data_IF_589129888158
#
_entry.id   IF_589129888158
#
_cell.length_a   1.000
_cell.length_b   1.000
_cell.length_c   1.000
_cell.angle_alpha   90.00
_cell.angle_beta   90.00
_cell.angle_gamma   90.00
#
_symmetry.space_group_name_H-M   'P 1'
#
loop_
_entity.id
_entity.type
_entity.pdbx_description
1 polymer ?
#
# COMPACT_ATOMS: atom_id res chain seq x y z
N UNK A 1 30.58 -16.25 -2.25
CA UNK A 1 29.49 -17.24 -2.63
C UNK A 1 28.73 -16.58 -3.35
N UNK A 2 27.55 -15.65 -3.30
CA UNK A 2 27.27 -14.76 -4.14
C UNK A 2 27.48 -14.36 -5.90
N UNK A 3 29.07 -13.87 -5.80
CA UNK A 3 29.90 -13.95 -7.14
C UNK A 3 30.13 -14.92 -7.98
N UNK A 4 30.60 -15.44 -7.78
CA UNK A 4 30.81 -17.29 -8.19
C UNK A 4 29.68 -17.78 -8.44
N UNK A 5 28.56 -18.08 -8.00
CA UNK A 5 27.21 -18.11 -8.49
C UNK A 5 26.59 -17.24 -9.69
N UNK A 6 26.79 -16.48 -9.44
CA UNK A 6 26.65 -15.17 -10.77
C UNK A 6 27.16 -15.78 -12.10
N UNK A 7 28.50 -15.47 -11.81
CA UNK A 7 29.54 -16.06 -12.89
C UNK A 7 29.50 -17.61 -13.43
N UNK A 8 28.78 -18.45 -12.57
CA UNK A 8 28.22 -20.00 -12.84
C UNK A 8 26.78 -19.60 -14.22
N UNK A 9 25.96 -18.77 -13.32
CA UNK A 9 25.24 -18.60 -14.14
C UNK A 9 25.13 -18.24 -15.39
N UNK A 10 25.82 -17.08 -15.24
CA UNK A 10 26.42 -15.84 -16.38
C UNK A 10 27.01 -16.93 -17.70
N UNK A 11 28.09 -17.63 -17.32
CA UNK A 11 29.07 -19.17 -17.95
C UNK A 11 27.87 -19.47 -18.60
N UNK A 12 27.13 -20.29 -17.72
CA UNK A 12 25.39 -21.40 -18.42
C UNK A 12 25.11 -20.91 -19.37
N UNK A 13 24.52 -19.42 -18.58
CA UNK A 13 23.73 -19.07 -20.03
C UNK A 13 24.75 -18.63 -21.03
N UNK A 14 25.77 -18.15 -21.29
CA UNK A 14 26.81 -18.03 -22.12
C UNK A 14 26.93 -19.19 -23.17
N UNK A 15 26.98 -20.38 -22.64
CA UNK A 15 27.52 -21.42 -23.18
C UNK A 15 27.00 -22.29 -24.11
N UNK A 16 25.43 -22.01 -23.96
CA UNK A 16 24.17 -22.26 -24.67
C UNK A 16 23.62 -24.23 -23.91
N UNK A 17 24.55 -24.21 -22.87
CA UNK A 17 23.91 -25.75 -22.08
C UNK A 17 22.38 -25.51 -22.37
N UNK A 18 21.89 -26.75 -23.19
CA UNK A 18 20.41 -26.74 -22.83
C UNK A 18 19.29 -26.56 -22.41
N UNK A 19 19.05 -24.93 -23.26
CA UNK A 19 17.95 -24.28 -23.60
C UNK A 19 16.36 -25.12 -23.32
N UNK A 20 15.79 -24.48 -22.58
CA UNK A 20 14.30 -25.62 -22.30
C UNK A 20 13.19 -25.18 -23.02
N UNK A 21 13.43 -25.88 -23.60
CA UNK A 21 11.54 -26.12 -24.69
C UNK A 21 10.25 -25.96 -24.08
N UNK A 22 9.37 -24.59 -23.91
CA UNK A 22 8.81 -24.15 -23.62
C UNK A 22 7.73 -24.12 -23.84
N UNK A 23 6.19 -24.55 -23.78
CA UNK A 23 4.77 -24.15 -24.39
C UNK A 23 4.38 -23.52 -23.56
N UNK A 24 3.26 -22.62 -23.80
CA UNK A 24 1.65 -22.16 -22.47
C UNK A 24 0.67 -22.94 -23.49
N UNK A 25 0.08 -22.89 -22.77
CA UNK A 25 -0.76 -23.72 -22.79
C UNK A 25 -2.59 -22.41 -22.11
N UNK A 26 -2.97 -22.20 -23.50
CA UNK A 26 -3.90 -20.79 -23.13
C UNK A 26 -3.33 -19.72 -23.79
N UNK A 27 -4.75 -18.71 -24.08
CA UNK A 27 -4.23 -16.99 -24.82
C UNK A 27 -4.54 -16.00 -24.05
N UNK A 28 -4.08 -16.27 -23.03
CA UNK A 28 -4.76 -15.34 -21.64
C UNK A 28 -3.38 -14.10 -21.26
N UNK A 29 -4.09 -13.01 -20.51
CA UNK A 29 -2.67 -11.67 -20.50
C UNK A 29 -1.89 -12.09 -18.80
N UNK A 30 -1.77 -13.49 -18.64
CA UNK A 30 -0.88 -14.28 -17.54
C UNK A 30 -0.02 -14.88 -19.23
N UNK A 31 -0.59 -15.58 -20.00
CA UNK A 31 0.23 -16.73 -21.16
C UNK A 31 1.15 -15.24 -21.71
N UNK A 32 0.61 -14.21 -21.79
CA UNK A 32 1.74 -12.99 -22.75
C UNK A 32 2.33 -12.03 -22.06
N UNK A 33 2.12 -12.10 -20.46
CA UNK A 33 3.30 -12.21 -19.43
C UNK A 33 4.44 -13.18 -19.60
N UNK A 34 3.92 -14.69 -19.57
CA UNK A 34 4.68 -15.76 -19.57
C UNK A 34 5.83 -15.25 -20.69
N UNK A 35 5.19 -15.30 -21.48
CA UNK A 35 5.80 -15.20 -23.52
C UNK A 35 6.82 -13.95 -23.18
N UNK A 36 6.73 -12.90 -22.57
CA UNK A 36 7.64 -11.78 -22.76
C UNK A 36 8.81 -12.09 -21.63
N UNK A 37 8.67 -13.00 -20.79
CA UNK A 37 9.59 -13.77 -20.02
C UNK A 37 10.42 -14.19 -20.63
N UNK A 38 10.12 -15.11 -21.16
CA UNK A 38 10.93 -16.14 -22.04
C UNK A 38 11.47 -15.53 -23.56
N UNK A 39 11.26 -14.68 -23.57
CA UNK A 39 11.17 -13.96 -24.90
C UNK A 39 12.67 -12.44 -24.66
N UNK A 40 12.43 -12.25 -23.44
CA UNK A 40 13.18 -11.07 -22.80
C UNK A 40 14.52 -11.63 -22.45
N UNK A 41 15.64 -10.76 -22.81
CA UNK A 41 16.83 -11.01 -23.33
C UNK A 41 17.92 -11.54 -21.41
N UNK A 42 16.93 -11.96 -20.86
CA UNK A 42 17.69 -12.42 -19.76
C UNK A 42 16.97 -13.96 -19.12
N UNK A 43 16.60 -13.97 -20.16
CA UNK A 43 16.15 -15.81 -19.80
C UNK A 43 16.88 -16.80 -21.05
N UNK A 44 18.01 -16.38 -21.16
CA UNK A 44 19.21 -17.05 -22.29
C UNK A 44 18.67 -18.97 -22.05
N UNK A 45 17.73 -19.07 -20.80
CA UNK A 45 17.59 -20.31 -20.41
C UNK A 45 16.50 -21.22 -20.88
N UNK A 46 15.48 -20.56 -22.06
CA UNK A 46 14.28 -20.84 -22.85
C UNK A 46 14.54 -21.15 -23.83
N UNK A 47 13.81 -21.59 -24.28
CA UNK A 47 13.67 -21.49 -25.77
C UNK A 47 11.70 -21.67 -25.72
N UNK A 48 11.53 -20.81 -26.48
CA UNK A 48 9.89 -20.73 -26.58
C UNK A 48 9.26 -21.08 -27.80
N UNK A 49 8.11 -22.07 -27.81
CA UNK A 49 7.94 -22.90 -28.84
C UNK A 49 6.66 -22.67 -29.05
N UNK A 50 5.62 -21.52 -28.85
CA UNK A 50 4.26 -21.78 -29.01
C UNK A 50 3.52 -21.59 -28.10
N UNK A 51 2.36 -21.29 -28.42
CA UNK A 51 0.98 -20.96 -27.82
C UNK A 51 0.13 -21.96 -27.99
N UNK A 52 -0.88 -22.48 -27.35
CA UNK A 52 -2.13 -24.04 -27.53
C UNK A 52 -3.08 -22.42 -27.19
N UNK A 53 -4.42 -22.64 -28.16
CA UNK A 53 -5.64 -22.19 -27.46
C UNK A 53 -6.55 -22.45 -28.63
N UNK A 54 -7.92 -22.66 -28.33
CA UNK A 54 -8.85 -23.21 -28.85
C UNK A 54 -9.46 -22.05 -29.32
N UNK A 55 -9.85 -20.86 -28.86
CA UNK A 55 -10.49 -19.76 -28.24
C UNK A 55 -9.05 -18.41 -28.80
N UNK A 56 -9.57 -17.06 -29.46
CA UNK A 56 -7.93 -16.20 -29.69
C UNK A 56 -8.83 -14.97 -29.33
N UNK A 57 -7.95 -14.26 -28.33
CA UNK A 57 -8.23 -13.42 -28.12
C UNK A 57 -7.01 -12.70 -29.04
N UNK A 58 -7.34 -11.96 -30.18
CA UNK A 58 -6.43 -11.60 -30.89
C UNK A 58 -5.81 -9.94 -30.28
N UNK A 59 -6.21 -9.38 -29.62
CA UNK A 59 -6.23 -8.43 -28.60
C UNK A 59 -4.93 -8.41 -27.74
N UNK A 60 -4.48 -9.44 -27.50
CA UNK A 60 -3.67 -9.98 -26.54
C UNK A 60 -2.12 -10.99 -26.90
N UNK A 61 -3.04 -11.45 -27.87
CA UNK A 61 -1.53 -12.54 -28.41
C UNK A 61 -1.56 -12.61 -30.46
N UNK A 62 -0.46 -12.04 -30.70
CA UNK A 62 -0.26 -12.65 -31.84
C UNK A 62 -0.38 -13.92 -32.20
N UNK A 63 -1.85 -13.73 -33.21
CA UNK A 63 -2.05 -15.22 -33.99
C UNK A 63 -0.76 -16.20 -34.63
N UNK A 64 0.22 -15.54 -34.56
CA UNK A 64 1.51 -16.37 -35.92
C UNK A 64 2.04 -17.15 -34.32
N UNK A 65 1.68 -16.93 -33.17
CA UNK A 65 2.53 -17.40 -32.43
C UNK A 65 1.72 -18.96 -31.58
N UNK A 66 0.32 -19.00 -32.16
CA UNK A 66 -0.29 -20.14 -31.73
C UNK A 66 0.16 -21.30 -32.91
N UNK A 67 0.57 -22.03 -32.26
CA UNK A 67 1.20 -23.27 -33.11
C UNK A 67 0.07 -24.62 -32.77
N UNK A 68 -1.08 -24.49 -32.34
CA UNK A 68 -1.95 -25.46 -32.58
C UNK A 68 -3.21 -25.53 -31.49
N UNK A 69 -3.59 -26.74 -31.82
CA UNK A 69 -5.21 -26.05 -30.28
C UNK A 69 -4.90 -27.13 -29.68
N UNK A 70 -5.52 -26.89 -28.11
CA UNK A 70 -5.75 -27.98 -26.69
C UNK A 70 -5.17 -29.26 -27.12
N UNK A 71 -6.47 -29.60 -27.78
CA UNK A 71 -5.70 -31.12 -27.83
C UNK A 71 -4.85 -31.98 -28.94
N UNK A 72 -4.28 -30.50 -29.25
CA UNK A 72 -2.63 -30.76 -29.94
C UNK A 72 -1.65 -30.80 -28.99
N UNK A 73 -1.36 -30.40 -27.90
CA UNK A 73 -0.71 -30.13 -27.20
C UNK A 73 0.03 -31.82 -27.11
N UNK A 74 -0.03 -32.70 -26.82
CA UNK A 74 0.06 -33.87 -26.18
C UNK A 74 1.65 -34.27 -27.24
N UNK A 75 0.81 -34.70 -28.22
CA UNK A 75 1.10 -34.62 -29.40
C UNK A 75 2.17 -34.09 -29.74
N UNK A 76 2.24 -32.90 -29.98
CA UNK A 76 3.50 -31.80 -30.29
C UNK A 76 4.77 -31.85 -29.12
N UNK A 77 4.29 -32.26 -27.82
CA UNK A 77 5.28 -32.12 -26.97
C UNK A 77 6.39 -33.80 -26.71
N UNK A 78 5.62 -34.48 -27.28
CA UNK A 78 6.47 -35.81 -28.00
C UNK A 78 7.08 -35.06 -29.02
N UNK A 79 6.66 -34.65 -29.88
CA UNK A 79 7.35 -34.66 -31.36
C UNK A 79 8.45 -33.31 -31.22
N UNK A 80 8.30 -32.45 -30.72
CA UNK A 80 9.37 -31.27 -30.39
C UNK A 80 10.64 -31.52 -28.83
N UNK A 81 10.07 -32.33 -28.65
CA UNK A 81 10.55 -32.94 -26.82
C UNK A 81 11.05 -31.60 -26.02
N UNK A 82 9.78 -31.18 -25.75
CA UNK A 82 9.27 -30.13 -25.15
C UNK A 82 9.55 -30.20 -23.29
N UNK A 83 10.21 -29.64 -22.82
CA UNK A 83 10.63 -29.65 -21.19
C UNK A 83 9.52 -29.33 -20.38
N UNK A 84 9.08 -27.91 -20.93
CA UNK A 84 8.25 -27.73 -19.68
C UNK A 84 7.12 -27.30 -20.13
N UNK A 85 5.70 -27.84 -19.44
CA UNK A 85 4.22 -26.98 -20.15
C UNK A 85 4.05 -25.78 -19.08
N UNK A 86 3.40 -24.64 -19.28
CA UNK A 86 2.64 -23.56 -18.89
C UNK A 86 1.55 -23.27 -18.83
N UNK A 87 0.65 -24.00 -18.07
CA UNK A 87 -1.03 -24.38 -17.66
C UNK A 87 -1.46 -22.51 -17.43
N UNK A 88 -1.72 -21.62 -18.69
CA UNK A 88 -2.30 -20.62 -18.16
C UNK A 88 -3.75 -19.73 -18.71
N UNK A 89 -4.31 -21.22 -18.51
CA UNK A 89 -6.06 -21.23 -18.79
C UNK A 89 -6.42 -21.11 -17.44
N UNK A 90 -8.08 -20.67 -17.07
CA UNK A 90 -8.80 -20.49 -15.85
C UNK A 90 -8.47 -22.11 -15.17
N UNK A 91 -8.96 -21.94 -14.09
CA UNK A 91 -8.70 -23.39 -13.47
C UNK A 91 -10.21 -24.07 -13.32
N UNK A 92 -11.46 -23.46 -14.10
CA UNK A 92 -12.59 -24.27 -14.28
C UNK A 92 -12.43 -25.08 -15.46
N UNK A 93 -11.15 -24.89 -16.08
CA UNK A 93 -10.62 -25.85 -17.39
C UNK A 93 -9.96 -27.31 -16.17
N UNK A 94 -10.51 -28.14 -15.33
CA UNK A 94 -10.16 -28.71 -14.21
C UNK A 94 -10.13 -30.09 -15.16
N UNK A 95 -10.63 -30.69 -15.79
CA UNK A 95 -10.18 -31.92 -16.66
C UNK A 95 -9.09 -31.75 -17.55
N UNK A 96 -9.27 -31.00 -18.50
CA UNK A 96 -8.09 -30.44 -19.08
C UNK A 96 -6.30 -30.24 -18.50
N UNK A 97 -7.11 -29.68 -17.67
CA UNK A 97 -5.79 -29.31 -16.35
C UNK A 97 -5.11 -31.21 -15.88
N UNK A 98 -5.27 -31.51 -15.26
CA UNK A 98 -5.15 -32.79 -14.61
C UNK A 98 -4.92 -33.80 -16.10
N UNK A 99 -5.11 -34.04 -16.81
CA UNK A 99 -5.45 -34.79 -18.48
C UNK A 99 -3.72 -34.65 -18.76
N UNK A 100 -3.54 -33.12 -18.70
CA UNK A 100 -2.07 -32.31 -19.12
C UNK A 100 -0.92 -32.88 -18.51
N UNK A 101 -1.41 -32.49 -16.89
CA UNK A 101 -0.52 -33.46 -15.75
C UNK A 101 0.28 -34.22 -15.67
N UNK A 102 -1.06 -35.11 -15.89
CA UNK A 102 -0.42 -36.64 -15.92
C UNK A 102 -0.13 -37.04 -17.27
N UNK A 103 -0.24 -36.57 -18.19
CA UNK A 103 0.67 -36.42 -19.27
C UNK A 103 2.18 -35.85 -19.48
N UNK A 104 2.16 -34.89 -18.82
CA UNK A 104 3.12 -34.33 -18.22
C UNK A 104 4.30 -35.22 -17.34
N UNK A 105 3.56 -35.85 -16.03
CA UNK A 105 4.47 -36.77 -15.16
C UNK A 105 4.89 -38.20 -15.54
N UNK A 106 4.17 -38.28 -16.55
CA UNK A 106 4.30 -39.89 -17.65
C UNK A 106 5.73 -39.29 -18.81
N UNK A 107 5.50 -38.24 -19.34
CA UNK A 107 6.70 -38.20 -20.01
C UNK A 107 8.04 -36.94 -19.72
N UNK A 108 8.18 -37.18 -18.30
CA UNK A 108 9.03 -36.28 -17.68
C UNK A 108 8.93 -34.88 -18.15
N UNK A 109 7.91 -34.05 -18.50
CA UNK A 109 7.72 -32.94 -18.97
C UNK A 109 7.88 -31.89 -17.45
N UNK A 110 8.15 -30.81 -17.29
CA UNK A 110 7.21 -29.74 -15.81
C UNK A 110 6.45 -29.52 -16.14
N UNK A 111 5.55 -29.57 -15.54
CA UNK A 111 4.28 -29.49 -15.95
C UNK A 111 3.67 -27.87 -14.74
N UNK A 112 3.79 -26.34 -14.65
CA UNK A 112 3.65 -25.47 -14.42
C UNK A 112 2.19 -24.89 -14.50
N UNK A 113 1.57 -24.20 -13.38
CA UNK A 113 0.19 -23.40 -13.77
C UNK A 113 0.49 -21.84 -13.42
N UNK A 114 0.29 -21.42 -14.19
CA UNK A 114 -0.07 -19.86 -14.05
C UNK A 114 -1.13 -19.09 -14.23
N UNK A 115 -1.95 -19.34 -13.20
CA UNK A 115 -3.63 -18.68 -13.42
C UNK A 115 -3.99 -17.43 -13.66
N UNK A 116 -4.69 -16.96 -14.40
CA UNK A 116 -4.89 -15.59 -15.33
C UNK A 116 -5.42 -14.66 -13.74
N UNK A 117 -4.75 -13.59 -13.52
CA UNK A 117 -5.19 -13.00 -12.50
C UNK A 117 -5.28 -11.67 -12.53
N UNK A 118 -4.94 -10.85 -14.17
CA UNK A 118 -4.60 -10.09 -14.59
C UNK A 118 -6.27 -9.21 -14.62
N UNK A 119 -7.46 -9.69 -14.57
CA UNK A 119 -8.86 -9.49 -14.42
C UNK A 119 -9.31 -9.27 -13.48
N UNK A 120 -8.22 -9.64 -12.34
CA UNK A 120 -8.90 -9.81 -10.62
C UNK A 120 -7.85 -8.42 -9.95
N UNK A 121 -6.62 -9.13 -10.50
CA UNK A 121 -5.61 -7.88 -9.34
C UNK A 121 -5.20 -6.88 -10.05
N UNK A 122 -4.65 -5.82 -9.43
CA UNK A 122 -3.79 -4.56 -10.14
C UNK A 122 -2.54 -5.09 -9.87
N UNK A 123 -1.45 -5.06 -10.67
CA UNK A 123 0.11 -5.18 -10.93
C UNK A 123 0.71 -5.79 -9.71
N UNK A 124 0.61 -5.62 -8.02
CA UNK A 124 0.53 -6.06 -7.18
C UNK A 124 -0.41 -6.71 -6.29
N UNK A 125 -0.22 -8.17 -6.65
CA UNK A 125 -0.99 -9.49 -5.76
C UNK A 125 0.32 -10.18 -4.87
N UNK A 126 0.21 -10.16 -3.37
CA UNK A 126 0.48 -10.81 -2.19
C UNK A 126 0.06 -12.32 -2.53
N UNK A 127 0.83 -12.86 -2.47
CA UNK A 127 0.85 -14.26 -2.17
C UNK A 127 0.90 -14.82 -0.82
N UNK A 128 0.14 -15.57 0.37
CA UNK A 128 0.65 -15.76 1.09
C UNK A 128 0.04 -16.98 1.72
N UNK A 129 0.73 -17.70 2.53
CA UNK A 129 0.09 -19.47 2.37
C UNK A 129 -0.56 -19.44 3.89
N UNK A 130 -1.88 -19.83 4.18
CA UNK A 130 -2.38 -20.15 5.14
C UNK A 130 -2.04 -22.23 5.60
N UNK A 131 -1.44 -22.48 5.86
CA UNK A 131 -1.06 -23.88 5.95
C UNK A 131 -0.41 -24.36 4.53
N UNK A 132 -1.16 -25.11 4.13
CA UNK A 132 -0.61 -24.93 2.37
C UNK A 132 -1.68 -24.67 1.38
N UNK A 133 -2.67 -23.61 2.11
CA UNK A 133 -3.97 -23.29 1.06
C UNK A 133 -3.26 -21.87 0.85
N UNK A 134 -3.00 -21.95 -0.52
CA UNK A 134 -2.47 -19.84 -1.27
C UNK A 134 -3.19 -19.03 -1.09
N UNK A 135 -3.38 -17.88 -0.21
CA UNK A 135 -4.56 -16.79 -0.43
C UNK A 135 -3.77 -15.37 -0.98
N UNK A 136 -5.19 -15.42 -2.25
CA UNK A 136 -4.40 -13.71 -2.55
C UNK A 136 -5.13 -12.71 -2.25
N UNK A 137 -4.28 -11.85 -2.21
CA UNK A 137 -4.78 -10.50 -1.47
C UNK A 137 -4.77 -9.12 -2.85
N UNK A 138 -5.27 -9.12 -3.11
CA UNK A 138 -5.38 -7.98 -4.07
C UNK A 138 -4.95 -6.73 -3.93
N UNK A 139 -4.70 -6.38 -2.74
CA UNK A 139 -3.88 -4.98 -2.32
C UNK A 139 -2.84 -5.63 -1.56
N UNK A 140 -1.62 -5.39 -1.43
CA UNK A 140 -0.61 -4.90 -0.41
C UNK A 140 -0.75 -4.23 0.70
N UNK A 141 -0.68 -5.39 2.18
CA UNK A 141 -0.63 -4.62 3.77
C UNK A 141 0.37 -4.87 4.48
N UNK A 142 1.43 -4.22 4.42
CA UNK A 142 2.68 -5.25 5.03
C UNK A 142 2.40 -4.64 6.39
N UNK A 143 1.34 -3.74 7.08
CA UNK A 143 1.11 -3.62 8.26
C UNK A 143 -0.02 -4.75 8.40
N UNK A 144 -0.61 -5.82 7.73
CA UNK A 144 -1.19 -6.79 8.52
C UNK A 144 -0.56 -8.24 8.99
N UNK A 145 1.10 -7.76 8.38
CA UNK A 145 1.89 -9.00 8.71
C UNK A 145 2.25 -8.69 10.01
N UNK A 146 1.51 -9.85 11.25
CA UNK A 146 1.71 -9.45 12.64
C UNK A 146 3.39 -8.99 13.27
N UNK A 147 3.99 -9.16 12.47
CA UNK A 147 5.35 -8.85 12.70
C UNK A 147 5.50 -7.76 12.64
N UNK A 148 5.49 -7.20 11.45
CA UNK A 148 5.52 -5.78 10.99
C UNK A 148 4.50 -4.74 11.84
N UNK A 149 3.21 -5.18 12.41
CA UNK A 149 2.39 -4.27 13.14
C UNK A 149 3.33 -4.24 14.33
N UNK A 150 3.74 -5.67 15.23
CA UNK A 150 4.48 -5.23 16.65
C UNK A 150 5.69 -4.14 15.98
N UNK A 151 6.38 -4.43 15.12
CA UNK A 151 7.57 -3.24 14.73
C UNK A 151 6.86 -2.15 15.16
N UNK A 152 6.20 -1.78 14.46
CA UNK A 152 5.44 -0.53 14.12
C UNK A 152 4.85 0.16 15.34
N UNK A 153 4.14 -0.87 16.28
CA UNK A 153 3.34 -0.45 17.25
C UNK A 153 4.42 -0.20 18.62
N UNK A 154 5.69 -0.99 19.11
CA UNK A 154 6.62 -0.90 19.82
C UNK A 154 7.78 1.05 19.07
N UNK A 155 7.65 0.61 17.93
CA UNK A 155 8.35 2.51 17.52
C UNK A 155 7.80 3.35 18.16
N UNK A 156 6.33 3.63 17.94
CA UNK A 156 4.86 4.69 18.13
C UNK A 156 5.14 4.51 19.62
N UNK A 157 5.05 3.73 20.36
CA UNK A 157 4.85 3.87 22.28
C UNK A 157 6.62 4.35 22.27
N UNK A 158 7.64 3.76 22.02
CA UNK A 158 9.04 4.60 22.37
C UNK A 158 9.11 5.94 21.69
N UNK A 159 8.88 6.36 21.18
CA UNK A 159 8.59 7.80 19.95
C UNK A 159 8.23 8.49 21.03
N UNK A 160 6.60 8.26 21.06
CA UNK A 160 5.62 8.76 21.69
C UNK A 160 6.07 9.20 23.38
N UNK A 161 6.76 8.30 23.81
CA UNK A 161 7.15 8.97 25.48
C UNK A 161 8.29 9.07 25.44
N UNK A 162 9.03 9.28 24.33
CA UNK A 162 10.12 10.34 23.97
C UNK A 162 10.27 11.72 24.16
N UNK A 163 9.04 11.71 22.86
CA UNK A 163 8.27 13.29 23.01
C UNK A 163 7.55 13.59 24.34
N UNK A 164 6.86 12.87 25.01
CA UNK A 164 6.32 13.31 26.22
C UNK A 164 6.78 13.38 27.29
N UNK A 165 7.76 12.39 27.85
CA UNK A 165 8.95 12.79 28.41
C UNK A 165 9.50 14.05 28.46
N UNK A 166 10.23 14.18 27.56
CA UNK A 166 11.32 15.08 27.04
C UNK A 166 10.85 16.46 26.79
N UNK A 167 9.83 16.77 25.89
CA UNK A 167 9.07 18.11 25.57
C UNK A 167 7.75 18.71 26.13
N UNK A 168 7.47 17.42 26.90
CA UNK A 168 5.60 18.23 27.24
C UNK A 168 5.92 19.04 28.70
N UNK A 169 7.10 18.21 29.65
CA UNK A 169 7.09 19.43 30.70
C UNK A 169 7.98 20.71 30.65
N UNK A 170 8.25 20.43 29.77
CA UNK A 170 8.98 22.15 29.43
C UNK A 170 8.04 23.16 28.71
N UNK A 171 7.13 22.63 27.75
CA UNK A 171 6.25 22.92 26.59
C UNK A 171 4.81 23.46 27.23
N UNK A 172 4.63 22.33 27.72
CA UNK A 172 3.29 22.49 28.34
C UNK A 172 2.81 23.93 29.22
N UNK A 173 3.67 23.54 30.32
CA UNK A 173 3.41 25.22 31.26
C UNK A 173 3.01 26.15 30.64
N UNK A 174 3.84 26.37 29.81
CA UNK A 174 4.26 27.85 28.82
C UNK A 174 3.04 27.76 28.27
N UNK A 175 2.60 26.70 27.12
CA UNK A 175 1.41 26.59 26.54
C UNK A 175 -0.26 26.95 27.15
N UNK A 176 0.18 26.09 28.22
CA UNK A 176 -1.24 26.58 29.17
C UNK A 176 -1.67 27.93 29.90
N UNK A 177 -0.35 28.43 30.47
CA UNK A 177 -0.62 29.50 30.91
C UNK A 177 -1.24 30.61 29.39
N UNK A 178 -0.18 30.54 28.26
CA UNK A 178 -0.56 31.17 27.13
C UNK A 178 -2.11 31.63 26.82
N UNK A 179 -2.49 29.73 26.53
CA UNK A 179 -3.94 29.89 26.16
C UNK A 179 -4.82 30.23 26.98
N UNK A 180 -4.24 30.17 28.24
CA UNK A 180 -5.50 30.96 29.59
C UNK A 180 -5.66 32.16 29.65
N UNK A 181 -4.16 33.15 29.13
CA UNK A 181 -4.17 34.48 29.19
C UNK A 181 -5.01 35.13 27.91
N UNK A 182 -4.63 33.91 26.55
CA UNK A 182 -5.48 34.51 25.45
C UNK A 182 -7.02 34.51 25.81
N UNK A 183 -7.24 33.48 26.36
CA UNK A 183 -8.95 33.27 26.24
C UNK A 183 -9.86 32.46 27.81
N UNK A 184 -10.61 32.93 27.97
CA UNK A 184 -11.26 32.02 29.26
C UNK A 184 -11.61 30.57 28.93
N UNK A 185 -11.53 29.48 29.83
CA UNK A 185 -11.70 28.35 29.38
C UNK A 185 -10.62 27.08 29.57
N UNK A 186 -11.03 25.68 28.91
CA UNK A 186 -10.04 24.96 29.05
C UNK A 186 -8.57 24.95 28.40
N UNK A 187 -7.50 23.95 28.86
CA UNK A 187 -6.36 24.02 28.10
C UNK A 187 -6.22 23.21 26.51
N UNK A 188 -7.07 22.05 27.03
CA UNK A 188 -6.97 21.53 25.79
C UNK A 188 -9.01 21.18 25.27
N UNK A 189 -8.32 21.22 24.16
CA UNK A 189 -9.26 20.20 23.41
C UNK A 189 -9.52 19.28 23.27
N UNK A 190 -10.75 18.29 22.38
CA UNK A 190 -10.78 17.19 22.61
C UNK A 190 -12.30 17.25 21.45
N UNK A 191 -11.86 16.28 20.59
CA UNK A 191 -13.17 16.19 19.45
C UNK A 191 -13.07 14.25 18.91
N UNK A 192 -14.17 13.88 18.49
CA UNK A 192 -14.60 12.72 18.06
C UNK A 192 -14.03 12.48 16.73
N UNK A 193 -12.72 11.64 16.69
CA UNK A 193 -12.63 11.31 15.33
C UNK A 193 -12.47 9.63 14.73
N UNK A 194 -12.98 9.79 13.28
CA UNK A 194 -12.88 8.10 13.08
C UNK A 194 -11.86 7.62 12.92
N UNK A 195 -11.30 6.68 13.68
CA UNK A 195 -10.03 5.76 13.93
C UNK A 195 -9.83 4.52 12.76
N UNK A 196 -8.88 3.59 13.58
CA UNK A 196 -8.96 2.10 13.00
C UNK A 196 -10.32 1.60 12.85
N UNK A 197 -10.50 1.08 11.61
CA UNK A 197 -11.70 0.37 11.43
C UNK A 197 -13.12 1.18 11.71
N UNK A 198 -13.16 2.30 11.76
CA UNK A 198 -13.82 3.66 12.17
C UNK A 198 -14.61 3.72 13.51
N UNK A 199 -13.67 3.03 13.94
CA UNK A 199 -13.57 2.98 15.61
C UNK A 199 -13.44 4.59 15.98
N UNK A 200 -14.22 5.30 16.74
CA UNK A 200 -14.56 6.53 17.36
C UNK A 200 -13.37 6.56 18.90
N UNK A 201 -12.55 7.89 18.65
CA UNK A 201 -12.01 7.85 19.69
C UNK A 201 -11.52 9.93 19.74
N UNK A 202 -11.42 10.19 21.05
CA UNK A 202 -11.41 11.37 21.55
C UNK A 202 -10.27 12.13 21.20
N UNK A 203 -9.62 13.05 20.08
CA UNK A 203 -8.38 13.51 19.95
C UNK A 203 -7.85 14.63 20.39
N UNK A 204 -7.00 14.85 20.90
CA UNK A 204 -6.59 15.87 22.09
C UNK A 204 -5.68 16.22 21.33
N UNK A 205 -5.72 17.41 21.16
CA UNK A 205 -5.56 19.09 21.25
C UNK A 205 -4.72 20.52 21.99
N UNK A 206 -4.39 20.75 22.07
CA UNK A 206 -4.23 22.07 22.41
C UNK A 206 -5.38 22.67 22.22
N UNK A 207 -6.07 23.96 22.33
CA UNK A 207 -7.46 24.99 22.35
C UNK A 207 -6.78 25.83 21.55
N UNK A 208 -7.23 26.15 20.24
CA UNK A 208 -6.41 27.11 19.42
C UNK A 208 -7.60 28.15 19.14
N UNK A 209 -8.90 28.18 19.74
CA UNK A 209 -9.94 28.48 19.06
C UNK A 209 -10.69 29.01 20.30
N UNK A 210 -11.52 30.01 20.25
CA UNK A 210 -12.70 30.47 21.14
C UNK A 210 -13.82 29.32 21.37
N UNK A 211 -13.85 28.77 23.01
CA UNK A 211 -15.10 28.06 23.18
C UNK A 211 -16.55 28.28 22.18
N UNK A 212 -16.54 27.25 21.34
CA UNK A 212 -18.35 27.69 21.22
C UNK A 212 -19.08 26.61 20.48
N UNK A 213 -19.88 26.21 19.94
CA UNK A 213 -21.07 24.95 19.58
C UNK A 213 -20.16 24.23 18.66
N UNK A 214 -19.74 24.96 17.32
CA UNK A 214 -19.44 24.54 16.56
C UNK A 214 -18.18 23.63 16.19
N UNK A 215 -17.95 22.89 16.41
CA UNK A 215 -16.52 21.80 16.56
C UNK A 215 -16.11 21.41 15.18
N UNK A 216 -17.88 20.39 15.07
CA UNK A 216 -17.81 20.12 13.40
C UNK A 216 -17.72 20.46 12.20
N UNK A 217 -17.19 21.96 12.14
CA UNK A 217 -16.80 22.92 10.87
C UNK A 217 -15.53 22.47 10.70
N UNK A 218 -14.93 22.09 9.21
CA UNK A 218 -13.98 22.58 9.43
C UNK A 218 -13.31 24.18 9.43
N UNK A 219 -11.74 24.12 9.74
CA UNK A 219 -11.52 25.39 10.12
C UNK A 219 -10.89 25.89 8.73
N UNK A 220 -11.16 27.77 8.78
CA UNK A 220 -11.03 27.75 7.09
C UNK A 220 -9.95 28.66 7.36
N UNK A 221 -8.90 29.58 6.55
CA UNK A 221 -8.08 30.70 6.50
C UNK A 221 -8.61 31.67 6.67
N UNK A 222 -7.79 32.15 7.93
CA UNK A 222 -8.50 33.32 8.54
C UNK A 222 -9.66 33.03 9.18
N UNK A 223 -10.01 31.92 10.19
CA UNK A 223 -11.43 32.04 10.49
C UNK A 223 -11.16 32.55 11.71
N UNK A 224 -12.18 33.74 12.24
CA UNK A 224 -12.47 34.30 13.11
C UNK A 224 -12.36 33.97 14.83
N UNK A 225 -12.98 32.50 15.11
CA UNK A 225 -12.95 31.78 15.64
C UNK A 225 -11.36 31.19 16.84
N UNK A 226 -10.28 31.82 15.27
CA UNK A 226 -8.91 31.04 16.02
C UNK A 226 -8.96 32.64 16.71
N UNK A 227 -7.88 31.71 17.53
CA UNK A 227 -7.24 32.65 19.01
C UNK A 227 -6.17 33.54 18.49
N UNK A 228 -5.46 34.26 19.37
CA UNK A 228 -4.10 34.65 18.32
C UNK A 228 -2.65 34.02 18.87
N UNK A 229 -3.01 33.01 20.24
CA UNK A 229 -1.91 31.93 20.52
C UNK A 229 -2.46 31.22 19.98
N UNK A 230 -3.28 30.59 19.49
CA UNK A 230 -3.92 29.74 18.59
C UNK A 230 -3.63 29.66 17.02
N UNK A 231 -3.44 30.59 17.03
CA UNK A 231 -2.67 30.81 15.23
C UNK A 231 -1.47 30.67 15.10
N UNK A 232 -0.38 31.14 16.22
CA UNK A 232 0.92 30.76 16.18
C UNK A 232 1.04 28.80 16.70
N UNK A 233 0.38 28.22 17.68
CA UNK A 233 0.64 27.42 18.03
C UNK A 233 0.07 26.05 16.45
N UNK A 234 -1.02 26.90 15.60
CA UNK A 234 -1.17 25.89 14.24
C UNK A 234 0.35 26.20 13.34
N UNK A 235 0.50 27.29 13.39
CA UNK A 235 1.53 27.83 12.16
C UNK A 235 3.11 26.54 12.96
N UNK A 236 2.98 26.54 13.91
CA UNK A 236 3.79 25.42 14.56
C UNK A 236 3.91 24.47 14.83
N UNK A 237 2.63 23.91 14.50
CA UNK A 237 2.03 22.56 14.84
C UNK A 237 2.03 22.37 16.06
N UNK A 238 2.69 22.74 17.08
CA UNK A 238 2.33 22.68 18.67
C UNK A 238 1.21 22.31 19.37
N UNK A 239 -0.06 22.62 18.40
CA UNK A 239 -1.50 22.28 19.08
C UNK A 239 -1.86 20.83 18.79
N UNK A 240 -0.68 19.94 18.39
CA UNK A 240 -1.33 18.49 17.97
C UNK A 240 0.09 18.16 18.84
N UNK A 241 0.80 18.43 19.69
CA UNK A 241 1.91 17.59 20.97
C UNK A 241 0.96 16.82 21.56
N UNK A 242 -0.44 17.03 21.84
CA UNK A 242 -1.38 16.26 22.99
C UNK A 242 -1.49 15.05 22.21
N UNK A 243 -1.63 14.55 21.04
CA UNK A 243 -2.21 13.67 20.07
C UNK A 243 -1.11 12.45 20.29
N UNK A 244 0.20 12.56 20.80
CA UNK A 244 1.34 11.36 21.28
C UNK A 244 0.54 11.11 22.78
N UNK A 245 0.08 11.87 23.56
CA UNK A 245 -0.93 10.66 23.90
C UNK A 245 -1.71 10.03 23.70
N UNK A 246 -2.83 10.15 22.35
CA UNK A 246 -3.38 9.75 21.78
C UNK A 246 -2.62 8.05 21.47
N UNK A 247 -1.65 8.38 20.72
CA UNK A 247 -0.22 7.32 20.26
C UNK A 247 -0.16 6.49 21.43
N UNK A 248 0.23 6.52 22.62
CA UNK A 248 0.15 5.84 23.80
C UNK A 248 -1.02 4.43 24.44
N UNK A 249 -1.80 5.83 23.66
CA UNK A 249 -3.26 4.77 24.46
C UNK A 249 -3.39 3.67 22.88
N UNK A 250 -2.82 3.69 22.04
CA UNK A 250 -2.82 3.53 20.73
C UNK A 250 -4.18 3.40 19.96
N UNK A 251 -4.59 4.96 19.93
CA UNK A 251 -5.91 5.48 19.13
C UNK A 251 -5.26 5.99 17.84
N UNK A 252 -3.87 6.31 17.96
CA UNK A 252 -3.48 6.81 16.71
C UNK A 252 -1.83 6.22 16.94
N UNK A 253 -1.25 6.78 15.51
CA UNK A 253 -0.10 5.92 15.19
C UNK A 253 1.09 7.82 14.80
N UNK A 254 2.18 7.49 15.43
CA UNK A 254 3.39 8.58 15.03
C UNK A 254 2.86 9.14 13.46
N UNK A 255 2.97 8.37 12.57
CA UNK A 255 2.79 8.13 11.36
C UNK A 255 1.70 7.50 10.46
N UNK A 256 1.03 7.93 9.63
CA UNK A 256 -0.94 7.45 9.48
C UNK A 256 -1.58 8.28 8.87
N UNK A 257 -3.11 7.79 7.96
CA UNK A 257 -3.58 9.34 7.56
C UNK A 257 -4.20 9.71 8.64
N UNK A 258 -4.44 11.13 8.50
CA UNK A 258 -4.29 12.29 9.08
C UNK A 258 -6.04 11.71 9.63
N UNK A 259 -6.46 11.80 10.37
CA UNK A 259 -8.04 11.95 11.58
C UNK A 259 -8.87 12.56 10.89
N UNK A 260 -9.74 12.74 9.84
CA UNK A 260 -10.51 13.84 9.10
C UNK A 260 -11.76 13.58 10.21
N UNK A 261 -13.01 14.60 10.08
CA UNK A 261 -14.27 14.62 10.74
C UNK A 261 -15.34 13.79 10.48
N UNK A 262 -16.11 13.52 11.28
CA UNK A 262 -17.12 12.91 11.33
C UNK A 262 -17.99 13.13 10.43
N UNK A 263 -18.29 14.34 10.23
CA UNK A 263 -18.87 14.81 8.85
C UNK A 263 -18.62 15.03 7.34
N UNK A 264 -16.45 14.84 7.22
CA UNK A 264 -16.08 14.77 6.13
C UNK A 264 -15.91 13.30 6.04
N UNK A 265 -16.19 12.26 6.76
CA UNK A 265 -16.12 10.70 6.34
C UNK A 265 -17.49 10.08 5.49
N UNK A 266 -18.18 10.86 6.48
CA UNK A 266 -19.69 10.36 5.71
C UNK A 266 -19.64 11.66 4.04
N UNK A 267 -19.23 12.35 3.94
CA UNK A 267 -19.67 13.41 2.79
C UNK A 267 -18.72 12.56 1.88
N UNK A 268 -17.59 12.59 2.08
CA UNK A 268 -16.58 12.10 0.97
C UNK A 268 -16.37 10.12 1.05
N UNK A 269 -16.80 9.39 1.62
CA UNK A 269 -17.41 8.33 1.26
C UNK A 269 -18.22 7.92 -0.21
N UNK A 270 -19.29 8.94 -0.09
CA UNK A 270 -20.01 8.33 -0.78
C UNK A 270 -19.56 9.04 -2.15
N UNK A 271 -18.52 9.86 -2.11
CA UNK A 271 -18.24 10.85 -3.38
C UNK A 271 -16.52 10.21 -3.80
N UNK A 272 -15.81 9.67 -2.76
CA UNK A 272 -14.47 9.20 -3.58
C UNK A 272 -14.22 7.71 -3.53
N UNK A 273 -14.20 6.92 -4.40
CA UNK A 273 -14.20 5.65 -4.33
C UNK A 273 -12.69 5.32 -3.44
N UNK A 274 -12.61 4.28 -2.83
CA UNK A 274 -11.81 3.91 -1.78
C UNK A 274 -11.45 4.81 -0.72
N UNK A 275 -11.75 6.12 -0.49
CA UNK A 275 -11.91 6.61 0.73
C UNK A 275 -11.78 6.08 2.62
N UNK A 276 -12.52 4.92 2.15
CA UNK A 276 -12.87 4.00 3.58
C UNK A 276 -11.77 3.42 3.81
N UNK A 277 -10.60 3.45 2.77
CA UNK A 277 -9.38 1.97 2.72
C UNK A 277 -8.83 2.58 3.20
N UNK A 278 -8.48 4.05 3.60
CA UNK A 278 -7.33 4.96 4.83
C UNK A 278 -7.96 4.74 6.16
N UNK A 279 -9.28 3.69 6.71
CA UNK A 279 -9.38 3.41 7.86
C UNK A 279 -8.83 2.03 8.04
N UNK A 280 -8.32 1.59 7.12
CA UNK A 280 -8.01 0.24 7.50
C UNK A 280 -6.29 0.11 8.74
N UNK A 281 -5.62 1.03 8.50
CA UNK A 281 -4.55 1.43 9.73
C UNK A 281 -4.85 2.46 10.42
N UNK A 282 -4.23 2.50 11.57
CA UNK A 282 -4.31 3.43 12.54
C UNK A 282 -3.67 4.96 12.40
N UNK A 283 -4.75 6.21 12.23
CA UNK A 283 -4.46 7.33 12.27
C UNK A 283 -2.94 7.77 12.34
N UNK A 284 -2.91 8.96 12.15
CA UNK A 284 -1.59 9.50 12.32
C UNK A 284 -1.25 10.55 12.84
N UNK A 285 -0.48 11.29 13.45
CA UNK A 285 0.02 12.61 13.96
C UNK A 285 0.43 13.09 12.54
N UNK A 286 1.82 12.82 11.68
CA UNK A 286 1.92 12.75 10.61
C UNK A 286 1.55 12.51 9.52
N UNK A 287 1.67 11.90 8.19
CA UNK A 287 1.56 10.93 7.26
C UNK A 287 1.83 11.55 5.97
N UNK A 288 1.81 10.68 4.85
CA UNK A 288 2.44 10.59 3.89
C UNK A 288 2.06 11.98 2.73
N UNK A 289 0.51 11.77 3.12
CA UNK A 289 0.06 13.19 2.38
C UNK A 289 -0.27 14.46 2.64
N UNK A 290 0.39 14.46 4.18
CA UNK A 290 0.83 16.11 4.72
C UNK A 290 2.30 16.25 4.38
N UNK A 291 3.34 15.20 4.09
CA UNK A 291 4.52 15.71 3.83
C UNK A 291 4.75 15.84 2.16
N UNK A 292 3.64 15.12 1.66
CA UNK A 292 3.45 15.38 -0.19
C UNK A 292 2.67 16.91 -0.17
N UNK A 293 2.14 17.74 1.08
CA UNK A 293 1.65 19.02 0.51
C UNK A 293 0.00 19.10 0.64
N UNK A 294 -0.55 18.06 0.91
CA UNK A 294 -1.77 17.52 1.25
C UNK A 294 -1.92 17.82 2.60
N UNK A 295 -1.67 18.77 3.17
CA UNK A 295 -2.06 19.22 4.16
C UNK A 295 -3.23 19.68 4.64
N UNK A 296 -3.67 21.23 4.07
CA UNK A 296 -4.72 22.06 4.38
C UNK A 296 -6.02 21.74 3.83
N UNK A 297 -6.73 23.01 4.15
CA UNK A 297 -8.41 22.91 3.75
C UNK A 297 -8.80 21.67 2.15
N UNK A 298 -9.96 20.85 2.42
CA UNK A 298 -10.39 20.48 1.33
C UNK A 298 -11.44 20.84 0.78
N UNK A 299 -11.25 22.16 0.31
CA UNK A 299 -12.33 22.93 -0.38
C UNK A 299 -12.52 22.20 -1.71
N UNK A 300 -11.60 20.87 -2.50
CA UNK A 300 -11.69 20.82 -3.50
C UNK A 300 -11.64 19.35 -3.39
N UNK A 301 -12.73 18.23 -3.93
CA UNK A 301 -13.23 17.31 -4.12
C UNK A 301 -11.81 16.33 -4.94
N UNK A 302 -10.89 17.41 -5.71
CA UNK A 302 -9.76 16.21 -6.28
C UNK A 302 -8.66 16.45 -5.57
N UNK A 303 -8.37 17.63 -4.59
CA UNK A 303 -7.57 17.64 -3.42
C UNK A 303 -7.57 16.54 -1.98
N UNK A 304 -8.60 16.59 -2.21
CA UNK A 304 -9.08 15.06 -1.19
C UNK A 304 -9.05 13.81 -1.46
N UNK A 305 -9.25 13.58 -2.92
CA UNK A 305 -8.95 12.32 -3.52
C UNK A 305 -7.47 12.20 -3.97
N UNK A 306 -6.53 13.44 -4.07
CA UNK A 306 -5.01 12.92 -3.83
C UNK A 306 -4.79 12.69 -2.51
N UNK A 307 -5.10 13.48 -1.51
CA UNK A 307 -4.73 12.76 -0.20
C UNK A 307 -4.93 11.58 0.18
N UNK A 308 -6.38 11.15 -0.41
CA UNK A 308 -6.90 9.47 -0.26
C UNK A 308 -5.63 8.60 -0.70
N UNK A 309 -5.36 9.28 -2.24
CA UNK A 309 -4.24 8.69 -3.04
C UNK A 309 -3.03 8.54 -2.37
N UNK A 310 -2.60 9.44 -1.56
CA UNK A 310 -0.92 8.90 -0.77
C UNK A 310 -1.42 8.25 0.20
N UNK A 311 -2.58 8.32 1.51
CA UNK A 311 -3.06 7.90 2.56
C UNK A 311 -3.00 5.92 1.79
N UNK A 312 -3.16 5.68 0.67
CA UNK A 312 -3.54 4.51 0.29
C UNK A 312 -1.88 4.26 -0.15
N UNK A 313 -1.57 4.99 -1.00
CA UNK A 313 0.17 4.58 -0.86
C UNK A 313 1.09 4.22 -0.09
N UNK A 314 1.10 4.85 0.95
CA UNK A 314 1.52 4.98 2.71
C UNK A 314 0.82 3.39 3.07
N UNK A 315 -0.36 2.98 3.31
CA UNK A 315 -1.01 2.10 3.46
C UNK A 315 -0.15 0.68 2.72
N UNK A 316 0.00 0.98 1.30
CA UNK A 316 0.29 -0.52 0.52
C UNK A 316 1.82 -0.47 0.56
N UNK A 317 2.71 0.56 0.87
CA UNK A 317 3.73 0.46 0.86
C UNK A 317 4.91 0.43 2.39
N UNK A 318 4.06 0.48 3.19
CA UNK A 318 4.68 1.10 4.40
C UNK A 318 5.95 -0.16 4.77
N UNK A 319 6.69 0.90 5.15
CA UNK A 319 8.23 0.54 5.84
C UNK A 319 8.49 1.06 7.05
N UNK A 320 9.21 0.34 7.94
CA UNK A 320 10.07 1.72 8.78
C UNK A 320 10.57 2.53 8.46
N UNK A 321 11.54 2.69 7.09
CA UNK A 321 12.39 3.45 6.57
C UNK A 321 11.58 4.38 6.16
N UNK A 322 9.87 4.33 5.42
CA UNK A 322 9.05 5.00 4.87
C UNK A 322 8.68 5.68 6.24
N UNK A 323 8.34 5.54 7.70
CA UNK A 323 7.79 5.89 8.35
C UNK A 323 9.22 6.89 8.91
N UNK A 324 10.53 6.86 8.99
CA UNK A 324 11.15 7.55 9.44
C UNK A 324 11.57 8.72 8.64
N UNK A 325 11.41 8.36 7.67
CA UNK A 325 11.30 9.54 6.30
C UNK A 325 9.94 10.40 6.47
N UNK A 326 8.75 10.44 6.85
CA UNK A 326 8.09 11.00 6.83
C UNK A 326 8.22 12.09 8.31
N UNK A 327 8.58 11.18 9.32
CA UNK A 327 9.01 12.00 10.12
C UNK A 327 10.00 12.98 10.27
N UNK A 328 10.96 12.65 9.64
CA UNK A 328 12.31 14.10 8.86
C UNK A 328 11.35 14.76 8.00
N UNK A 329 10.95 14.17 7.19
CA UNK A 329 10.04 15.61 6.28
C UNK A 329 8.92 16.38 6.84
N UNK A 330 8.60 15.64 8.00
CA UNK A 330 7.78 16.56 8.80
C UNK A 330 8.57 17.63 9.60
N UNK A 331 9.60 17.38 10.10
CA UNK A 331 10.68 18.30 10.98
C UNK A 331 11.22 19.48 10.03
N UNK A 332 11.70 18.54 8.86
CA UNK A 332 12.35 19.70 7.93
C UNK A 332 11.54 20.67 7.41
N UNK A 333 10.12 20.50 6.98
CA UNK A 333 8.87 21.41 6.69
C UNK A 333 8.64 22.15 7.41
N UNK A 334 8.71 21.98 8.57
CA UNK A 334 7.54 23.03 10.17
C UNK A 334 9.31 24.11 10.30
N UNK A 335 10.40 23.27 9.95
CA UNK A 335 11.75 24.37 9.96
C UNK A 335 11.85 25.50 8.89
N UNK A 336 11.57 25.01 7.34
CA UNK A 336 11.57 25.96 6.48
C UNK A 336 10.21 26.79 6.56
N UNK A 337 9.27 26.56 7.06
CA UNK A 337 8.02 27.06 6.90
C UNK A 337 7.05 26.45 6.32
N UNK A 338 6.36 25.83 6.23
CA UNK A 338 4.98 25.12 5.22
C UNK A 338 4.15 26.04 4.99
N UNK A 339 3.98 26.58 3.31
CA UNK A 339 2.86 27.39 3.34
C UNK A 339 1.54 26.78 3.08
N UNK A 340 1.65 25.88 3.47
CA UNK A 340 -0.22 25.57 3.59
C UNK A 340 -0.64 24.91 4.92
N UNK A 341 0.72 25.07 5.96
CA UNK A 341 0.08 25.11 7.18
C UNK A 341 -0.41 26.69 7.79
N UNK A 342 -1.91 26.80 8.28
CA UNK A 342 -2.49 27.48 8.41
C UNK A 342 -2.97 28.07 10.48
#
# INVERSE_FOLDING_TARGET
>A
MRLIYKLILKYIEFSGFDQRKVIIVGATGSANSLHHFFTDHQSASYQFKGFFADELDEDQINSKLIVGKLNEVQNYCLRERIDEIYFALPLTYDKLLRDIARFADDNFIYFRIAPDFSKVVNEKCNIFFINSMPVFTPRNEPLGISMNAILKRAFDIAFSASVILALFPIIFPVIAVAIRMDSEGPVFFKQLRPGKKNKLFDCYKFRTMYVNNNTELQATRNDSRITKVGSFLRKTNLDELPQFFNVLLGNMSVVGPRPNLISQLEKYSSTIQQYKIRHFITPGITGYAQVNGFRGETKDPELMAKRVYYDVLYLENWSMALDIKIIFLTVWNMLKGDKHAF
#
